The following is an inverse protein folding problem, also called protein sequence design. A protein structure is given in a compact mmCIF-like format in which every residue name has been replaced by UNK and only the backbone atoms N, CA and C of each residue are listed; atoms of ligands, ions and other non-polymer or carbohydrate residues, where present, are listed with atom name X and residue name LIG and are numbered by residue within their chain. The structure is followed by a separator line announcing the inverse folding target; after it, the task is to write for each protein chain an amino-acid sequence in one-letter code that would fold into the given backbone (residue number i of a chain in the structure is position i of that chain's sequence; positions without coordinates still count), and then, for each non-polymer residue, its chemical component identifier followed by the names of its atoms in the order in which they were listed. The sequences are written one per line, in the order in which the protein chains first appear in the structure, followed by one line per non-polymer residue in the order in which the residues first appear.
data_IF_557998601496
#
_entry.id   IF_557998601496
#
_cell.length_a   1.000
_cell.length_b   1.000
_cell.length_c   1.000
_cell.angle_alpha   90.00
_cell.angle_beta   90.00
_cell.angle_gamma   90.00
#
_symmetry.space_group_name_H-M   'P 1'
#
loop_
_entity.id
_entity.type
_entity.pdbx_description
1 polymer ?
#
# COMPACT_ATOMS: atom_id res chain seq x y z
N UNK A 1 26.41 21.94 59.94
CA UNK A 1 25.17 22.27 58.47
C UNK A 1 26.02 20.97 57.90
N UNK A 2 24.66 19.89 58.07
CA UNK A 2 24.63 18.73 57.74
C UNK A 2 23.95 18.35 56.43
N UNK A 3 24.52 18.76 54.94
CA UNK A 3 23.46 18.80 53.81
C UNK A 3 23.03 16.81 53.56
N UNK A 4 22.10 16.81 53.55
CA UNK A 4 21.60 15.03 53.17
C UNK A 4 22.26 14.95 51.38
N UNK A 5 22.87 13.49 51.71
CA UNK A 5 22.68 13.00 50.74
C UNK A 5 21.72 12.82 49.77
N UNK A 6 22.14 13.34 48.06
CA UNK A 6 20.94 12.80 47.02
C UNK A 6 19.67 12.73 47.13
N UNK A 7 19.00 13.91 46.69
CA UNK A 7 17.56 13.70 46.17
C UNK A 7 17.62 13.13 44.85
N UNK A 8 17.55 11.93 44.58
CA UNK A 8 17.01 11.54 43.40
C UNK A 8 16.03 11.89 42.81
N UNK A 9 15.53 12.50 41.90
CA UNK A 9 15.03 13.19 41.18
C UNK A 9 14.16 11.73 39.75
N UNK A 10 13.21 11.54 40.26
CA UNK A 10 12.71 10.75 39.30
C UNK A 10 11.93 10.61 38.18
N UNK A 11 12.61 10.24 36.87
CA UNK A 11 12.65 10.36 35.75
C UNK A 11 11.39 10.79 35.12
N UNK A 12 10.95 11.34 34.58
CA UNK A 12 9.12 11.59 33.93
C UNK A 12 9.06 10.11 33.36
N UNK A 13 8.02 9.93 33.89
CA UNK A 13 7.40 8.52 33.71
C UNK A 13 7.34 9.27 31.88
N UNK A 14 7.98 7.80 30.62
CA UNK A 14 8.03 8.26 29.10
C UNK A 14 6.16 7.97 28.81
N UNK A 15 6.24 8.51 28.01
CA UNK A 15 4.36 9.11 27.46
C UNK A 15 4.43 7.48 27.42
N UNK A 16 3.33 6.96 27.20
CA UNK A 16 2.80 5.51 26.44
C UNK A 16 3.25 5.72 25.23
N UNK A 17 3.45 4.33 24.55
CA UNK A 17 3.88 4.90 23.15
C UNK A 17 2.30 5.07 22.41
N UNK A 18 2.95 5.44 21.35
CA UNK A 18 1.97 6.70 20.63
C UNK A 18 1.31 4.99 19.89
N UNK A 19 -0.08 4.87 20.34
CA UNK A 19 -0.50 3.76 19.12
C UNK A 19 -0.43 4.13 18.19
N UNK A 20 0.54 3.24 17.56
CA UNK A 20 0.51 3.59 16.43
C UNK A 20 -0.62 3.58 15.10
N UNK A 21 -0.57 4.03 14.20
CA UNK A 21 -2.15 3.84 13.04
C UNK A 21 -1.95 2.13 12.82
N UNK A 22 -3.24 1.68 13.49
CA UNK A 22 -3.63 0.70 13.00
C UNK A 22 -4.52 0.27 11.66
N UNK A 23 -3.08 -0.01 11.14
CA UNK A 23 -2.83 -0.52 10.12
C UNK A 23 -3.97 -1.31 9.65
N UNK A 24 -4.82 -1.68 9.48
CA UNK A 24 -6.06 -2.89 8.80
C UNK A 24 -5.06 -3.50 8.00
N UNK A 25 -4.15 -4.75 8.31
CA UNK A 25 -3.59 -5.44 6.85
C UNK A 25 -5.01 -5.76 5.68
N UNK A 26 -4.61 -5.29 4.74
CA UNK A 26 -5.16 -5.15 3.50
C UNK A 26 -4.62 -6.23 3.10
N UNK A 27 -5.33 -7.51 2.51
CA UNK A 27 -4.99 -8.63 2.00
C UNK A 27 -4.86 -8.14 0.55
N UNK A 28 -3.17 -8.96 0.16
CA UNK A 28 -2.93 -9.19 -0.93
C UNK A 28 -4.01 -8.92 -2.55
N UNK A 29 -5.11 -9.71 -1.90
CA UNK A 29 -6.27 -9.63 -2.74
C UNK A 29 -6.89 -8.73 -2.96
N UNK A 30 -7.20 -7.92 -1.92
CA UNK A 30 -7.73 -6.28 -1.81
C UNK A 30 -6.78 -5.41 -2.68
N UNK A 31 -5.66 -5.44 -2.41
CA UNK A 31 -4.45 -4.52 -2.45
C UNK A 31 -4.27 -5.22 -4.33
N UNK A 32 -4.43 -6.20 -4.83
CA UNK A 32 -5.01 -6.62 -6.01
C UNK A 32 -6.29 -5.79 -7.09
N UNK A 33 -7.79 -6.24 -6.62
CA UNK A 33 -8.58 -5.58 -6.73
C UNK A 33 -8.87 -3.61 -6.58
N UNK A 34 -7.92 -3.51 -6.38
CA UNK A 34 -7.84 -1.80 -6.33
C UNK A 34 -6.78 -1.47 -7.38
N UNK A 35 -5.65 -2.44 -7.49
CA UNK A 35 -4.94 -2.01 -9.06
C UNK A 35 -6.03 -2.60 -10.11
N UNK A 36 -6.66 -3.42 -10.31
CA UNK A 36 -7.00 -3.54 -10.79
C UNK A 36 -8.40 -2.93 -11.63
N UNK A 37 -9.06 -1.88 -10.70
CA UNK A 37 -9.96 -0.47 -10.12
C UNK A 37 -9.12 0.15 -11.24
N UNK A 38 -7.89 0.85 -10.43
CA UNK A 38 -7.25 1.84 -11.30
C UNK A 38 -6.33 1.55 -12.90
N UNK A 39 -6.10 0.48 -12.93
CA UNK A 39 -5.86 -0.05 -14.11
C UNK A 39 -7.35 0.06 -15.50
N UNK A 40 -8.76 -0.34 -14.90
CA UNK A 40 -9.95 -0.27 -15.88
C UNK A 40 -10.34 1.04 -15.96
N UNK A 41 -10.13 1.90 -15.11
CA UNK A 41 -10.27 3.19 -14.63
C UNK A 41 -9.27 4.76 -16.14
N UNK A 42 -8.06 4.24 -15.87
CA UNK A 42 -7.00 5.00 -16.48
C UNK A 42 -6.99 4.10 -17.85
N UNK A 43 -7.66 2.82 -18.47
CA UNK A 43 -7.89 2.52 -20.16
C UNK A 43 -9.19 2.65 -20.91
N UNK A 44 -9.99 2.95 -19.73
CA UNK A 44 -11.16 3.95 -19.93
C UNK A 44 -11.40 5.09 -20.87
N UNK A 45 -9.98 5.84 -19.66
CA UNK A 45 -9.41 7.24 -20.12
C UNK A 45 -8.95 7.50 -20.90
N UNK A 46 -7.70 6.51 -21.24
CA UNK A 46 -6.96 6.13 -23.13
C UNK A 46 -8.19 5.79 -23.87
N UNK A 47 -9.08 5.40 -24.17
CA UNK A 47 -10.04 4.48 -25.02
C UNK A 47 -10.97 6.53 -25.31
N UNK A 48 -11.23 7.22 -24.58
CA UNK A 48 -11.74 8.35 -24.98
C UNK A 48 -11.06 9.09 -25.03
N UNK A 49 -9.31 9.48 -24.84
CA UNK A 49 -8.26 10.31 -25.31
C UNK A 49 -7.50 9.83 -26.65
N UNK A 50 -7.74 8.64 -27.07
CA UNK A 50 -7.00 8.26 -28.39
C UNK A 50 -8.12 8.96 -29.27
N UNK A 51 -9.57 9.18 -29.82
CA UNK A 51 -10.53 9.69 -30.08
C UNK A 51 -9.85 10.82 -30.18
N UNK A 52 -9.72 11.59 -29.60
CA UNK A 52 -9.51 12.93 -29.57
C UNK A 52 -7.94 13.64 -30.45
N UNK A 53 -7.02 12.56 -29.81
CA UNK A 53 -5.69 13.25 -30.48
C UNK A 53 -4.61 11.24 -29.84
N UNK A 54 -4.53 10.50 -30.70
CA UNK A 54 -3.88 9.60 -31.09
C UNK A 54 -2.22 9.62 -30.39
N UNK A 55 -1.71 10.77 -30.92
CA UNK A 55 -0.22 11.05 -30.59
C UNK A 55 0.11 11.67 -29.40
N UNK A 56 -0.74 11.74 -28.52
CA UNK A 56 -0.50 12.87 -27.45
C UNK A 56 0.31 12.11 -26.88
N UNK A 57 1.29 12.58 -25.96
CA UNK A 57 2.46 12.29 -24.52
C UNK A 57 1.56 11.55 -23.72
N UNK A 58 0.40 11.86 -23.61
CA UNK A 58 -0.62 11.50 -22.35
C UNK A 58 -0.42 10.33 -22.61
N UNK A 59 -1.04 9.57 -23.71
CA UNK A 59 -1.21 8.49 -24.23
C UNK A 59 -0.21 7.82 -23.92
N UNK A 60 0.95 7.96 -24.46
CA UNK A 60 2.26 7.91 -23.62
C UNK A 60 2.51 7.37 -22.53
N UNK A 61 2.46 8.43 -21.88
CA UNK A 61 2.20 8.35 -19.96
C UNK A 61 1.07 7.28 -19.42
N UNK A 62 0.06 7.69 -19.78
CA UNK A 62 -0.86 6.29 -19.47
C UNK A 62 -0.58 4.91 -19.72
N UNK A 63 -0.13 4.86 -20.93
CA UNK A 63 0.77 3.60 -21.46
C UNK A 63 1.65 3.49 -20.28
N UNK A 64 2.19 3.76 -20.23
CA UNK A 64 3.43 3.81 -19.06
C UNK A 64 3.08 3.17 -17.67
N UNK A 65 2.11 3.70 -17.01
CA UNK A 65 1.28 3.89 -15.84
C UNK A 65 0.42 2.63 -15.81
N UNK A 66 -0.44 2.41 -16.80
CA UNK A 66 -1.03 1.08 -17.34
C UNK A 66 0.03 -0.56 -17.53
N UNK A 67 1.56 0.08 -17.55
CA UNK A 67 2.14 -1.30 -17.26
C UNK A 67 2.62 -1.49 -15.78
N UNK A 68 3.06 -0.46 -15.39
CA UNK A 68 3.27 -0.70 -13.99
C UNK A 68 2.26 -1.10 -13.24
N UNK A 69 0.54 -0.52 -13.17
CA UNK A 69 -0.72 -1.17 -12.52
C UNK A 69 -0.94 -2.62 -12.60
N UNK A 70 -0.62 -3.38 -13.80
CA UNK A 70 -0.55 -4.23 -14.56
C UNK A 70 0.53 -5.21 -13.37
N UNK A 71 1.97 -4.78 -13.76
CA UNK A 71 3.03 -5.26 -13.16
C UNK A 71 2.70 -5.40 -11.59
N UNK A 72 2.47 -4.47 -11.01
CA UNK A 72 1.83 -4.67 -9.50
C UNK A 72 0.74 -5.34 -9.35
N UNK A 73 -0.38 -5.63 -9.95
CA UNK A 73 -1.90 -6.12 -9.68
C UNK A 73 -1.24 -8.03 -10.11
N UNK A 74 0.03 -8.01 -10.72
CA UNK A 74 0.44 -9.77 -11.12
C UNK A 74 0.67 -10.02 -10.02
N UNK A 75 1.71 -9.25 -9.43
CA UNK A 75 2.26 -9.56 -8.08
C UNK A 75 1.70 -9.89 -6.91
N UNK A 76 0.69 -8.96 -6.61
CA UNK A 76 -0.23 -9.42 -5.75
C UNK A 76 -1.39 -10.30 -5.86
N UNK A 77 -1.61 -10.78 -7.28
CA UNK A 77 -2.54 -11.47 -7.39
C UNK A 77 -1.68 -13.19 -7.08
N UNK A 78 -0.47 -13.15 -7.41
CA UNK A 78 0.14 -14.44 -6.84
C UNK A 78 0.77 -14.11 -5.82
N UNK A 79 0.64 -13.44 -5.01
CA UNK A 79 0.50 -13.38 -3.27
C UNK A 79 -0.75 -13.74 -2.39
N UNK A 80 -1.45 -13.33 -3.21
CA UNK A 80 -2.91 -14.42 -2.64
C UNK A 80 -3.30 -15.64 -3.06
N UNK A 81 -2.51 -15.93 -3.97
CA UNK A 81 -3.26 -17.42 -4.27
C UNK A 81 -1.91 -18.30 -3.27
N UNK A 82 -0.74 -17.85 -2.88
CA UNK A 82 0.33 -18.15 -2.27
C UNK A 82 -0.59 -17.98 -0.59
N UNK A 83 -1.00 -16.66 -0.43
CA UNK A 83 -1.55 -17.25 0.77
C UNK A 83 -2.82 -18.17 1.07
N UNK A 84 -3.59 -17.68 0.50
CA UNK A 84 -4.53 -19.03 0.56
C UNK A 84 -3.95 -20.68 0.29
N UNK A 85 -2.90 -20.88 -0.73
CA UNK A 85 -2.07 -22.31 -0.84
C UNK A 85 -2.12 -22.26 1.06
N UNK A 86 -1.45 -21.56 1.74
CA UNK A 86 -0.15 -21.61 2.48
C UNK A 86 -1.22 -22.03 3.87
N UNK A 87 -2.62 -21.11 4.06
CA UNK A 87 -3.76 -21.73 5.30
C UNK A 87 -4.03 -23.00 4.89
N UNK A 88 -4.41 -23.60 3.76
CA UNK A 88 -5.14 -25.51 3.60
C UNK A 88 -3.96 -26.02 4.00
N UNK A 89 -2.80 -25.91 4.42
CA UNK A 89 -1.66 -26.76 4.27
C UNK A 89 -1.15 -26.91 5.79
N UNK A 90 -1.74 -26.03 6.60
CA UNK A 90 -1.74 -25.90 8.32
C UNK A 90 -2.90 -26.73 9.09
N UNK A 91 -3.12 -28.15 8.91
CA UNK A 91 -3.84 -29.19 9.84
C UNK A 91 -2.72 -30.14 10.48
#
# INVERSE_FOLDING_TARGET
MVNPPGRVLNFPKRPNPISGPNFQTQTALDDADLRAALLSELLEDLLQKERERPDSLRVQMACIAAQDLLNELTVLYRRAVCETDGADGSE
#
